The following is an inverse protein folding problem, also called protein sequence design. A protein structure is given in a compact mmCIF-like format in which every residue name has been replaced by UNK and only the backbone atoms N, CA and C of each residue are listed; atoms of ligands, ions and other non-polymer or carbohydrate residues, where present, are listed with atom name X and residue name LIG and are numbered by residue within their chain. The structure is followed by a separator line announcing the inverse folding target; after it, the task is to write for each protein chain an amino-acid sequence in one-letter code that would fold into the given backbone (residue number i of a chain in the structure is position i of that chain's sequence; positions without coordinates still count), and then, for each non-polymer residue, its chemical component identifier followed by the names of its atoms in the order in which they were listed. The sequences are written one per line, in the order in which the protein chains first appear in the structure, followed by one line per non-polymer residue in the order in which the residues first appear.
data_IF_007120087720
#
_entry.id   IF_007120087720
#
_cell.length_a   1.000
_cell.length_b   1.000
_cell.length_c   1.000
_cell.angle_alpha   90.00
_cell.angle_beta   90.00
_cell.angle_gamma   90.00
#
_symmetry.space_group_name_H-M   'P 1'
#
loop_
_entity.id
_entity.type
_entity.pdbx_description
1 polymer ?
#
# COMPACT_ATOMS: atom_id res chain seq x y z
N UNK A 1 -8.48 5.10 -16.53
CA UNK A 1 -8.24 6.61 -15.82
C UNK A 1 -7.41 7.78 -16.29
N UNK A 2 -7.97 8.54 -17.26
CA UNK A 2 -6.87 9.47 -18.05
C UNK A 2 -6.09 10.96 -17.34
N UNK A 3 -5.96 10.50 -15.88
CA UNK A 3 -5.14 12.15 -15.29
C UNK A 3 -6.23 13.05 -15.13
N UNK A 4 -7.25 13.08 -15.58
CA UNK A 4 -7.92 14.18 -15.52
C UNK A 4 -9.73 14.46 -14.37
N UNK A 5 -9.65 13.51 -13.59
CA UNK A 5 -10.61 13.19 -12.74
C UNK A 5 -9.67 13.43 -11.39
N UNK A 6 -10.26 14.13 -10.42
CA UNK A 6 -9.72 14.23 -8.80
C UNK A 6 -10.00 13.13 -8.11
N UNK A 7 -9.53 12.00 -7.56
CA UNK A 7 -9.36 11.11 -6.66
C UNK A 7 -10.51 11.40 -5.61
N UNK A 8 -11.42 10.35 -5.37
CA UNK A 8 -12.57 10.64 -4.45
C UNK A 8 -11.95 10.33 -2.80
N UNK A 9 -10.70 9.31 -2.75
CA UNK A 9 -10.49 9.11 -1.41
C UNK A 9 -8.88 8.26 -1.89
N UNK A 10 -8.46 8.44 -0.85
CA UNK A 10 -6.90 8.01 -0.48
C UNK A 10 -6.76 6.09 -1.39
N UNK A 11 -8.23 5.68 -1.02
CA UNK A 11 -8.27 4.14 -1.32
C UNK A 11 -8.53 4.00 -2.79
N UNK A 12 -9.08 4.82 -3.80
CA UNK A 12 -8.96 4.87 -4.93
C UNK A 12 -7.43 4.85 -5.79
N UNK A 13 -6.85 5.76 -5.03
CA UNK A 13 -4.96 5.89 -5.07
C UNK A 13 -4.35 4.35 -5.21
N UNK A 14 -4.41 3.72 -4.22
CA UNK A 14 -3.99 2.64 -3.56
C UNK A 14 -4.82 1.64 -4.62
N UNK A 15 -5.62 1.73 -5.19
CA UNK A 15 -6.11 0.42 -5.79
C UNK A 15 -6.00 0.60 -7.18
N UNK A 16 -5.56 1.97 -7.68
CA UNK A 16 -5.09 2.03 -8.98
C UNK A 16 -3.46 1.77 -8.60
N UNK A 17 -2.67 1.56 -7.78
CA UNK A 17 -1.34 1.10 -7.99
C UNK A 17 -1.09 -0.35 -7.83
N UNK A 18 -2.05 -0.87 -6.89
CA UNK A 18 -2.24 -2.13 -6.64
C UNK A 18 -2.13 -3.03 -8.39
N UNK A 19 -3.23 -2.40 -9.07
CA UNK A 19 -3.78 -3.62 -10.46
C UNK A 19 -2.08 -2.64 -11.46
N UNK A 20 -1.46 -2.38 -10.88
CA UNK A 20 -0.17 -1.94 -11.78
C UNK A 20 0.51 -3.05 -11.31
N UNK A 21 0.92 -2.82 -10.45
CA UNK A 21 1.77 -4.18 -9.99
C UNK A 21 1.17 -5.81 -9.64
N UNK A 22 -0.18 -5.56 -10.15
CA UNK A 22 -0.96 -7.15 -10.22
C UNK A 22 -0.29 -7.20 -12.18
N UNK A 23 -0.65 -6.31 -12.71
CA UNK A 23 0.06 -6.27 -14.19
C UNK A 23 1.56 -6.58 -14.30
N UNK A 24 2.48 -6.43 -13.25
CA UNK A 24 4.02 -6.44 -13.26
C UNK A 24 3.90 -8.31 -12.99
N UNK A 25 3.16 -8.69 -12.17
CA UNK A 25 2.92 -9.74 -11.33
C UNK A 25 3.96 -9.56 -10.22
N UNK A 26 3.74 -8.45 -9.67
CA UNK A 26 4.14 -8.34 -8.27
C UNK A 26 3.28 -8.08 -7.40
N UNK A 27 3.19 -8.29 -5.83
CA UNK A 27 2.51 -8.85 -4.81
C UNK A 27 2.79 -7.45 -3.92
N UNK A 28 1.11 -7.22 -3.32
CA UNK A 28 1.70 -6.05 -2.49
C UNK A 28 1.96 -6.85 -0.65
N UNK A 29 3.17 -5.98 -0.18
CA UNK A 29 3.03 -6.43 1.27
C UNK A 29 2.08 -6.14 1.85
N UNK A 30 1.78 -7.10 3.05
CA UNK A 30 1.06 -7.15 4.17
C UNK A 30 1.51 -6.14 5.07
N UNK A 31 0.98 -5.57 6.07
CA UNK A 31 1.66 -4.40 7.16
C UNK A 31 2.57 -5.63 7.77
N UNK A 32 2.19 -6.90 8.33
CA UNK A 32 3.37 -7.78 8.64
C UNK A 32 4.67 -7.94 7.79
N UNK A 33 4.39 -8.48 6.96
CA UNK A 33 5.60 -8.33 6.11
C UNK A 33 6.37 -7.33 5.24
N UNK A 34 5.64 -5.89 5.54
CA UNK A 34 6.33 -4.45 5.77
C UNK A 34 7.23 -4.10 6.78
N UNK A 35 6.84 -4.52 8.10
CA UNK A 35 7.58 -4.94 9.25
C UNK A 35 8.67 -5.77 9.53
N UNK A 36 9.05 -6.58 8.76
CA UNK A 36 9.93 -7.53 8.59
C UNK A 36 10.50 -7.30 7.67
N UNK A 37 10.43 -6.97 6.52
CA UNK A 37 11.36 -6.23 5.52
C UNK A 37 11.92 -4.68 5.99
N UNK A 38 11.72 -3.76 6.91
CA UNK A 38 12.14 -2.76 7.69
C UNK A 38 12.74 -3.09 9.08
N UNK A 39 12.78 -4.02 9.50
CA UNK A 39 12.69 -4.21 11.16
C UNK A 39 12.49 -3.21 11.93
N UNK A 40 10.99 -3.09 12.01
CA UNK A 40 10.12 -2.32 12.60
C UNK A 40 9.62 -2.46 14.20
N UNK A 41 9.82 -2.19 14.88
CA UNK A 41 9.59 -2.27 16.51
C UNK A 41 7.84 -3.06 16.67
N UNK A 42 7.38 -3.23 15.78
CA UNK A 42 5.87 -3.57 15.76
C UNK A 42 4.70 -2.63 16.21
N UNK A 43 3.62 -2.93 15.44
CA UNK A 43 2.30 -1.91 16.13
C UNK A 43 2.12 -1.83 17.45
N UNK A 44 2.21 -2.81 18.47
CA UNK A 44 1.71 -2.84 19.57
C UNK A 44 3.15 -2.05 20.55
N UNK A 45 4.24 -1.96 20.27
CA UNK A 45 5.30 -1.15 20.99
C UNK A 45 5.43 0.10 20.29
N UNK A 46 4.06 0.93 20.93
CA UNK A 46 3.98 2.19 20.47
C UNK A 46 3.45 3.26 21.16
N UNK A 47 3.26 4.49 21.37
CA UNK A 47 2.59 4.79 22.92
C UNK A 47 1.54 5.93 22.42
N UNK A 48 0.28 5.06 21.44
CA UNK A 48 -0.40 6.30 21.09
C UNK A 48 -2.23 5.19 21.81
#
# INVERSE_FOLDING_TARGET
YDGRQLAKSNADQVRRIRGILDGLSLEVATPTEARDMLALKGGDRVAF
#
